data_IF_297618885988
#
_entry.id   IF_297618885988
#
_cell.length_a   1.000
_cell.length_b   1.000
_cell.length_c   1.000
_cell.angle_alpha   90.00
_cell.angle_beta   90.00
_cell.angle_gamma   90.00
#
_symmetry.space_group_name_H-M   'P 1'
#
loop_
_entity.id
_entity.type
_entity.pdbx_description
1 polymer ?
#
# COMPACT_ATOMS: atom_id res chain seq x y z
N UNK A 1 17.65 37.29 -40.56
CA UNK A 1 18.05 36.21 -39.62
C UNK A 1 17.14 35.18 -40.28
N UNK A 2 17.47 33.81 -40.67
CA UNK A 2 16.66 32.88 -40.99
C UNK A 2 15.82 31.65 -40.07
N UNK A 3 14.60 31.80 -40.80
CA UNK A 3 13.71 30.92 -39.54
C UNK A 3 14.17 29.61 -39.87
N UNK A 4 14.75 28.71 -40.87
CA UNK A 4 15.63 27.42 -40.18
C UNK A 4 16.41 27.20 -39.76
N UNK A 5 16.68 28.16 -38.94
CA UNK A 5 17.87 27.84 -38.08
C UNK A 5 16.89 27.57 -36.68
N UNK A 6 15.98 28.37 -35.97
CA UNK A 6 14.94 28.16 -35.13
C UNK A 6 14.30 26.71 -35.08
N UNK A 7 13.87 26.14 -35.85
CA UNK A 7 13.33 25.03 -36.04
C UNK A 7 13.89 23.99 -36.00
N UNK A 8 15.57 23.89 -36.28
CA UNK A 8 16.38 22.67 -35.70
C UNK A 8 16.51 23.16 -34.36
N UNK A 9 17.30 24.00 -33.97
CA UNK A 9 17.54 24.16 -32.55
C UNK A 9 16.43 23.66 -31.45
N UNK A 10 14.77 23.73 -32.06
CA UNK A 10 13.49 23.48 -31.43
C UNK A 10 13.77 22.04 -31.49
N UNK A 11 14.12 20.99 -32.90
CA UNK A 11 14.03 19.52 -32.73
C UNK A 11 15.54 18.96 -31.38
N UNK A 12 16.43 19.67 -31.95
CA UNK A 12 17.29 19.15 -30.70
C UNK A 12 17.18 19.83 -29.06
N UNK A 13 16.83 20.53 -28.95
CA UNK A 13 16.08 20.80 -27.27
C UNK A 13 14.89 19.95 -27.43
N UNK A 14 13.94 19.82 -28.11
CA UNK A 14 13.13 18.53 -27.43
C UNK A 14 13.98 17.06 -27.56
N UNK A 15 14.81 16.84 -28.18
CA UNK A 15 15.55 15.19 -28.26
C UNK A 15 16.20 15.17 -26.75
N UNK A 16 16.81 16.35 -26.84
CA UNK A 16 17.79 16.39 -25.39
C UNK A 16 16.53 16.14 -23.84
N UNK A 17 15.42 17.28 -24.29
CA UNK A 17 14.90 17.04 -22.92
C UNK A 17 14.03 15.65 -22.72
N UNK A 18 14.07 14.91 -24.18
CA UNK A 18 13.34 13.36 -24.58
C UNK A 18 14.71 12.54 -23.62
N UNK A 19 15.79 13.02 -23.85
CA UNK A 19 16.91 11.80 -23.52
C UNK A 19 17.08 12.04 -22.15
N UNK A 20 16.88 13.38 -21.44
CA UNK A 20 16.79 13.54 -20.14
C UNK A 20 15.83 13.14 -19.73
N UNK A 21 14.68 12.97 -19.97
CA UNK A 21 13.48 12.31 -19.09
C UNK A 21 13.95 11.05 -19.44
N UNK A 22 14.33 10.32 -20.15
CA UNK A 22 14.86 8.89 -19.86
C UNK A 22 15.83 8.33 -19.35
N UNK A 23 17.18 9.80 -18.93
CA UNK A 23 17.66 9.08 -18.10
C UNK A 23 17.11 9.50 -16.68
N UNK A 24 16.34 10.31 -16.09
CA UNK A 24 15.58 10.83 -15.32
C UNK A 24 14.57 9.32 -14.66
N UNK A 25 13.89 8.53 -15.96
CA UNK A 25 13.15 8.08 -15.70
C UNK A 25 14.47 6.16 -14.84
N UNK A 26 15.29 5.88 -15.50
CA UNK A 26 16.39 4.98 -15.49
C UNK A 26 16.67 5.20 -14.13
N UNK A 27 17.43 6.55 -13.96
CA UNK A 27 17.84 6.79 -12.27
C UNK A 27 16.65 6.68 -11.20
N UNK A 28 15.35 6.85 -11.17
CA UNK A 28 14.46 6.47 -10.13
C UNK A 28 13.89 4.89 -9.92
N UNK A 29 14.87 4.00 -11.02
CA UNK A 29 14.61 2.75 -10.73
C UNK A 29 15.36 2.36 -9.70
N UNK A 30 16.78 2.89 -9.67
CA UNK A 30 18.28 2.11 -8.68
C UNK A 30 17.54 2.74 -7.47
N UNK A 31 16.69 3.38 -7.13
CA UNK A 31 16.41 3.60 -5.58
C UNK A 31 15.54 2.81 -4.65
N UNK A 32 14.47 2.00 -5.01
CA UNK A 32 13.97 1.11 -5.14
C UNK A 32 14.18 0.25 -3.57
N UNK A 33 14.58 0.75 -2.27
CA UNK A 33 15.08 0.46 -1.29
C UNK A 33 14.30 -1.07 -0.94
N UNK A 34 15.33 -2.06 -1.08
CA UNK A 34 14.61 -3.74 -0.96
C UNK A 34 14.01 -3.84 0.32
N UNK A 35 12.40 -3.81 0.17
CA UNK A 35 11.59 -3.95 1.54
C UNK A 35 12.03 -5.29 2.17
N UNK A 36 12.62 -5.17 3.14
CA UNK A 36 12.69 -6.69 3.92
C UNK A 36 11.49 -7.51 4.75
N UNK A 37 10.64 -8.33 3.36
CA UNK A 37 9.69 -9.33 3.92
C UNK A 37 9.74 -10.38 4.27
N UNK A 38 9.15 -10.23 5.79
CA UNK A 38 9.45 -11.27 6.68
C UNK A 38 8.29 -12.81 6.18
N UNK A 39 9.22 -13.88 6.40
CA UNK A 39 8.57 -14.93 6.26
C UNK A 39 7.10 -15.13 6.68
N UNK A 40 6.05 -15.48 6.05
CA UNK A 40 4.83 -15.15 6.72
C UNK A 40 4.05 -16.31 6.29
N UNK A 41 2.88 -16.71 6.31
CA UNK A 41 1.83 -17.41 6.06
C UNK A 41 0.30 -16.62 6.47
N UNK A 42 -0.59 -16.74 5.45
CA UNK A 42 -1.71 -16.61 5.59
C UNK A 42 -3.05 -17.64 6.04
N UNK A 43 -3.75 -17.78 6.76
CA UNK A 43 -5.13 -19.26 6.28
C UNK A 43 -6.06 -18.47 7.12
N UNK A 44 -7.61 -18.96 6.48
CA UNK A 44 -8.25 -18.44 6.78
C UNK A 44 -9.50 -19.51 7.45
N UNK A 45 -10.04 -18.99 8.18
CA UNK A 45 -11.01 -19.98 8.84
C UNK A 45 -12.18 -20.92 7.82
N UNK A 46 -12.19 -21.67 8.47
CA UNK A 46 -13.16 -22.78 7.25
C UNK A 46 -14.66 -23.01 7.99
N UNK A 47 -14.83 -22.70 8.60
CA UNK A 47 -15.99 -22.80 9.87
C UNK A 47 -16.98 -22.54 9.30
N UNK A 48 -18.68 -23.60 9.23
CA UNK A 48 -19.21 -23.53 8.18
C UNK A 48 -20.20 -21.99 9.59
N UNK A 49 -20.11 -21.98 10.48
CA UNK A 49 -20.42 -21.58 11.20
C UNK A 49 -19.23 -20.26 11.57
N UNK A 50 -19.03 -18.88 11.64
CA UNK A 50 -18.24 -17.91 11.63
C UNK A 50 -17.79 -18.16 13.22
N UNK A 51 -16.80 -18.06 13.87
CA UNK A 51 -16.50 -17.88 15.28
C UNK A 51 -17.21 -16.95 15.72
N UNK A 52 -17.51 -16.41 16.85
CA UNK A 52 -17.92 -15.07 17.37
C UNK A 52 -16.81 -14.45 18.41
N UNK A 53 -15.79 -15.34 18.99
CA UNK A 53 -14.92 -14.96 20.42
C UNK A 53 -13.39 -15.62 19.62
N UNK A 54 -12.54 -14.66 20.15
CA UNK A 54 -10.83 -15.31 19.64
C UNK A 54 -10.87 -16.84 20.46
N UNK A 55 -11.23 -17.32 21.35
CA UNK A 55 -11.42 -18.45 21.79
C UNK A 55 -11.80 -19.90 21.07
N UNK A 56 -12.94 -19.46 19.91
CA UNK A 56 -13.54 -19.89 19.53
C UNK A 56 -13.04 -20.19 17.88
N UNK A 57 -12.26 -19.07 17.52
CA UNK A 57 -11.34 -18.65 16.24
C UNK A 57 -10.33 -19.35 16.72
N UNK A 58 -9.79 -19.56 17.77
CA UNK A 58 -8.26 -20.35 17.84
C UNK A 58 -8.50 -22.01 16.99
N UNK A 59 -10.06 -22.15 17.82
CA UNK A 59 -9.99 -23.82 17.56
C UNK A 59 -10.48 -23.87 15.84
N UNK A 60 -10.00 -23.40 14.86
CA UNK A 60 -11.40 -23.00 13.66
C UNK A 60 -10.14 -24.09 12.51
N UNK A 61 -10.82 -24.95 12.00
CA UNK A 61 -9.96 -25.00 10.65
C UNK A 61 -9.23 -24.16 10.08
N UNK A 62 -8.33 -23.95 9.64
CA UNK A 62 -7.59 -23.17 8.89
C UNK A 62 -6.72 -23.68 8.01
N UNK A 63 -6.73 -23.38 6.69
CA UNK A 63 -6.44 -23.33 5.41
C UNK A 63 -6.18 -22.01 4.47
N UNK A 64 -4.92 -22.44 3.18
CA UNK A 64 -4.21 -21.02 2.63
C UNK A 64 -5.42 -20.78 2.02
N UNK A 65 -6.49 -21.66 1.26
CA UNK A 65 -7.18 -20.94 0.25
C UNK A 65 -8.64 -20.81 0.99
N UNK A 66 -8.82 -19.52 0.79
CA UNK A 66 -10.29 -19.36 1.06
C UNK A 66 -11.59 -19.62 0.45
N UNK A 67 -12.10 -20.67 0.93
CA UNK A 67 -13.19 -21.65 0.80
C UNK A 67 -14.32 -21.52 1.14
N UNK A 68 -15.24 -20.32 1.56
CA UNK A 68 -16.31 -20.61 2.47
C UNK A 68 -17.51 -21.45 2.20
N UNK A 69 -17.53 -22.38 3.00
CA UNK A 69 -18.12 -23.57 2.74
C UNK A 69 -19.80 -23.00 3.06
N UNK A 70 -20.53 -21.90 3.41
CA UNK A 70 -21.66 -21.41 2.99
C UNK A 70 -21.53 -19.42 3.02
N UNK A 71 -21.17 -19.68 1.55
CA UNK A 71 -20.91 -18.23 1.34
C UNK A 71 -22.43 -17.49 1.05
N UNK A 72 -23.16 -17.25 1.58
CA UNK A 72 -24.16 -16.22 1.14
C UNK A 72 -23.66 -15.41 0.69
N UNK A 73 -24.31 -13.96 -0.22
CA UNK A 73 -23.94 -12.73 -0.15
C UNK A 73 -24.06 -11.90 0.74
N UNK A 74 -24.76 -11.83 1.90
CA UNK A 74 -24.73 -11.23 3.13
C UNK A 74 -23.19 -10.99 3.62
N UNK A 75 -22.79 -10.12 4.51
CA UNK A 75 -21.65 -9.63 5.49
C UNK A 75 -21.61 -10.97 6.11
N UNK A 76 -20.17 -10.98 6.53
CA UNK A 76 -20.00 -12.34 7.63
C UNK A 76 -18.91 -11.92 8.12
N UNK A 77 -18.28 -11.91 9.39
CA UNK A 77 -17.48 -12.43 9.73
C UNK A 77 -16.58 -13.19 9.36
N UNK A 78 -15.39 -12.56 8.80
CA UNK A 78 -13.85 -14.05 8.85
C UNK A 78 -13.24 -13.60 9.39
N UNK A 79 -12.80 -14.70 9.98
CA UNK A 79 -11.68 -15.33 10.53
C UNK A 79 -9.94 -15.20 10.10
N UNK A 80 -9.29 -14.59 10.09
CA UNK A 80 -8.17 -14.69 9.28
C UNK A 80 -6.59 -14.62 10.48
N UNK A 81 -6.10 -15.96 9.95
CA UNK A 81 -4.57 -16.33 10.82
C UNK A 81 -3.28 -16.04 10.37
N UNK A 82 -2.84 -15.28 10.56
CA UNK A 82 -1.59 -14.46 10.15
C UNK A 82 -0.27 -15.02 11.19
N UNK A 83 0.87 -15.84 10.62
CA UNK A 83 1.84 -16.70 11.34
C UNK A 83 2.91 -15.94 10.46
N UNK A 84 3.96 -15.19 11.37
CA UNK A 84 4.99 -14.89 10.56
C UNK A 84 6.08 -15.56 11.84
N UNK A 85 6.84 -15.99 11.09
CA UNK A 85 8.01 -17.24 11.12
C UNK A 85 9.35 -16.65 11.54
N UNK A 86 9.39 -15.36 10.87
CA UNK A 86 10.96 -14.80 10.96
C UNK A 86 10.87 -14.29 12.72
N UNK A 87 12.02 -14.38 13.43
CA UNK A 87 12.41 -14.28 14.46
C UNK A 87 12.96 -12.58 14.73
N UNK A 88 11.98 -11.88 14.87
CA UNK A 88 12.51 -10.42 14.85
C UNK A 88 13.94 -10.24 15.35
N UNK A 89 14.61 -9.70 14.25
CA UNK A 89 15.96 -9.58 14.98
C UNK A 89 15.91 -7.51 15.57
N UNK A 90 16.41 -8.00 17.05
CA UNK A 90 16.31 -7.03 17.79
C UNK A 90 14.98 -6.02 18.02
N UNK A 91 13.66 -6.99 18.43
CA UNK A 91 12.46 -7.07 18.81
C UNK A 91 11.74 -6.04 17.88
N UNK A 92 11.99 -5.95 16.51
CA UNK A 92 11.33 -4.92 15.76
C UNK A 92 10.03 -5.39 15.25
N UNK A 93 9.39 -4.25 16.01
CA UNK A 93 7.52 -4.75 15.25
C UNK A 93 7.32 -5.11 14.22
N UNK A 94 6.28 -5.85 13.84
CA UNK A 94 5.67 -6.35 12.23
C UNK A 94 4.62 -5.27 12.10
N UNK A 95 4.34 -4.76 11.02
CA UNK A 95 3.46 -3.68 10.11
C UNK A 95 2.99 -5.05 9.29
N UNK A 96 1.48 -5.25 9.57
CA UNK A 96 0.40 -5.88 9.40
C UNK A 96 -0.60 -5.39 8.50
N UNK A 97 -0.29 -5.15 7.36
CA UNK A 97 -1.48 -4.00 6.22
C UNK A 97 -2.59 -4.80 5.73
N UNK A 98 -4.05 -4.08 5.86
CA UNK A 98 -4.96 -5.00 5.76
C UNK A 98 -5.89 -3.99 4.96
N UNK A 99 -5.96 -4.52 3.40
CA UNK A 99 -6.45 -4.07 2.06
C UNK A 99 -7.99 -4.61 2.13
N UNK A 100 -8.76 -3.85 1.24
CA UNK A 100 -8.75 -2.75 0.96
C UNK A 100 -8.89 -1.40 2.06
N UNK A 101 -8.88 -0.28 1.84
CA UNK A 101 -9.41 0.50 2.50
C UNK A 101 -10.87 0.65 3.54
N UNK A 102 -11.45 0.42 2.31
CA UNK A 102 -13.22 0.83 2.42
C UNK A 102 -13.55 -0.78 3.63
N UNK A 103 -12.98 -1.18 4.35
CA UNK A 103 -12.94 -2.51 4.94
C UNK A 103 -13.94 -1.55 6.15
N UNK A 104 -14.71 -1.86 6.54
CA UNK A 104 -15.72 -1.50 7.33
C UNK A 104 -15.45 -1.50 8.73
N UNK A 105 -14.90 -2.71 9.65
CA UNK A 105 -14.62 -3.38 10.88
C UNK A 105 -13.44 -4.49 10.20
N UNK A 106 -12.30 -4.54 11.12
CA UNK A 106 -11.23 -4.88 11.61
C UNK A 106 -10.89 -5.02 12.41
N UNK A 107 -10.18 -6.46 13.35
CA UNK A 107 -9.93 -6.23 14.46
C UNK A 107 -8.75 -7.25 14.58
N UNK A 108 -7.40 -6.66 15.26
CA UNK A 108 -6.44 -7.34 14.85
C UNK A 108 -6.41 -7.82 16.64
N UNK A 109 -6.21 -9.42 16.58
CA UNK A 109 -6.09 -10.30 18.36
C UNK A 109 -4.47 -10.44 18.32
N UNK A 110 -3.72 -9.83 19.08
CA UNK A 110 -2.31 -10.37 19.27
C UNK A 110 -2.83 -10.93 21.05
N UNK A 111 -1.89 -12.18 21.06
CA UNK A 111 -1.36 -12.30 22.17
C UNK A 111 -0.55 -11.86 23.44
N UNK A 112 -0.17 -11.07 24.22
CA UNK A 112 0.70 -10.60 24.83
C UNK A 112 0.70 -11.35 26.40
N UNK A 113 2.06 -10.90 27.09
CA UNK A 113 1.70 -11.01 28.40
C UNK A 113 0.83 -11.18 29.51
N UNK A 114 -0.01 -9.94 28.92
CA UNK A 114 -1.11 -9.68 29.95
C UNK A 114 -2.64 -10.42 30.16
N UNK A 115 -2.88 -11.51 28.29
CA UNK A 115 -3.48 -12.31 27.50
C UNK A 115 -3.48 -11.41 26.63
N UNK A 116 -4.57 -11.77 25.50
CA UNK A 116 -5.20 -11.24 24.64
C UNK A 116 -5.63 -9.62 24.78
N UNK A 117 -5.18 -9.13 23.46
CA UNK A 117 -5.59 -7.58 23.32
C UNK A 117 -6.28 -7.56 22.00
N UNK A 118 -6.57 -6.43 21.92
CA UNK A 118 -7.47 -6.45 20.42
C UNK A 118 -7.41 -4.78 20.03
N UNK A 119 -6.69 -4.57 18.70
CA UNK A 119 -6.55 -3.15 17.78
C UNK A 119 -7.69 -3.17 16.84
N UNK A 120 -8.18 -2.37 16.94
CA UNK A 120 -9.34 -1.93 15.82
C UNK A 120 -9.34 -0.81 14.85
N UNK A 121 -9.88 -1.00 13.38
CA UNK A 121 -9.54 -0.43 12.21
C UNK A 121 -10.80 -0.10 11.45
N UNK A 122 -11.04 0.62 10.33
CA UNK A 122 -12.07 0.44 9.73
C UNK A 122 -12.64 1.83 9.30
N UNK A 123 -13.33 1.84 7.94
CA UNK A 123 -14.17 2.91 7.71
C UNK A 123 -14.75 3.62 8.36
N UNK A 124 -15.55 2.87 9.43
CA UNK A 124 -16.60 2.95 9.95
C UNK A 124 -15.79 3.31 11.71
N UNK A 125 -14.63 3.45 11.82
CA UNK A 125 -14.54 3.52 13.25
C UNK A 125 -13.96 5.44 13.08
N UNK A 126 -14.20 6.04 13.75
CA UNK A 126 -14.05 7.60 13.77
C UNK A 126 -12.35 8.13 14.45
N UNK A 127 -12.04 6.99 15.39
CA UNK A 127 -10.73 7.00 15.91
C UNK A 127 -10.18 5.87 16.28
N UNK A 128 -9.63 4.87 15.53
CA UNK A 128 -9.12 3.71 15.07
C UNK A 128 -7.25 4.13 15.32
N UNK A 129 -7.21 3.63 16.15
CA UNK A 129 -5.52 3.65 16.29
C UNK A 129 -4.32 2.85 15.46
N UNK A 130 -5.11 3.05 14.11
CA UNK A 130 -4.24 2.39 12.93
C UNK A 130 -3.62 3.63 12.12
N UNK A 131 -2.47 3.05 12.45
CA UNK A 131 -1.66 4.04 11.19
C UNK A 131 -2.65 3.96 9.83
N UNK A 132 -2.86 5.13 9.15
CA UNK A 132 -3.41 5.18 7.89
C UNK A 132 -2.37 4.85 6.80
N UNK A 133 -2.47 3.83 5.62
CA UNK A 133 -1.06 3.38 4.78
C UNK A 133 -2.34 3.69 3.63
N UNK A 134 -1.88 4.28 2.16
CA UNK A 134 -2.61 4.48 0.67
C UNK A 134 -3.20 3.25 0.64
N UNK A 135 -4.94 3.33 0.89
CA UNK A 135 -5.59 1.71 0.39
C UNK A 135 -5.55 0.89 1.43
N UNK A 136 -4.98 0.90 2.36
CA UNK A 136 -5.34 -0.22 3.19
C UNK A 136 -5.11 0.04 5.05
N UNK A 137 -5.39 -0.61 5.77
CA UNK A 137 -5.09 -0.19 7.13
C UNK A 137 -4.26 -0.69 7.96
N UNK A 138 -3.32 -0.34 8.62
CA UNK A 138 -2.08 -0.89 9.21
C UNK A 138 -1.96 -0.54 10.75
N UNK A 139 -1.65 -2.13 10.68
CA UNK A 139 -1.61 -2.60 12.55
C UNK A 139 -0.18 -2.63 12.90
N UNK A 140 0.26 -1.89 13.80
CA UNK A 140 1.35 -2.36 14.67
C UNK A 140 1.27 -3.20 15.57
N UNK A 141 2.21 -4.72 15.74
CA UNK A 141 2.37 -5.78 16.22
C UNK A 141 3.64 -5.94 16.72
N UNK A 142 3.87 -6.05 18.23
CA UNK A 142 5.06 -6.05 18.70
C UNK A 142 5.66 -7.81 18.82
N UNK A 143 6.40 -8.27 18.67
CA UNK A 143 6.61 -9.30 18.90
C UNK A 143 6.37 -10.12 20.51
N UNK A 144 6.05 -11.62 20.47
CA UNK A 144 5.61 -11.64 21.58
C UNK A 144 7.20 -12.92 22.09
N UNK A 145 7.41 -12.63 23.47
CA UNK A 145 8.33 -13.22 24.11
C UNK A 145 8.20 -14.88 23.55
N UNK A 146 7.21 -15.35 23.66
CA UNK A 146 7.29 -17.64 23.41
C UNK A 146 7.00 -17.21 22.12
N UNK A 147 7.67 -16.80 20.87
CA UNK A 147 7.61 -17.27 19.89
C UNK A 147 6.45 -17.43 18.99
N UNK A 148 5.46 -17.10 19.32
CA UNK A 148 3.97 -17.22 18.85
C UNK A 148 3.53 -15.69 18.12
N UNK A 149 4.52 -15.73 16.90
CA UNK A 149 3.87 -14.78 16.08
C UNK A 149 3.06 -15.06 15.04
N UNK A 150 1.74 -15.66 15.78
CA UNK A 150 0.69 -15.47 15.35
C UNK A 150 -0.50 -14.74 16.06
N UNK A 151 -1.06 -13.93 14.76
CA UNK A 151 -1.92 -13.20 14.97
C UNK A 151 -3.41 -13.25 14.27
N UNK A 152 -4.52 -12.88 14.70
CA UNK A 152 -5.81 -13.34 14.47
C UNK A 152 -6.48 -12.11 13.99
N UNK A 153 -7.39 -12.31 12.51
CA UNK A 153 -7.89 -10.97 12.26
C UNK A 153 -9.11 -11.31 11.87
N UNK A 154 -10.25 -10.27 12.75
CA UNK A 154 -11.55 -10.41 12.34
C UNK A 154 -11.83 -9.92 11.77
N UNK A 155 -12.24 -9.79 10.05
CA UNK A 155 -13.17 -8.79 9.47
C UNK A 155 -14.66 -9.11 8.73
N UNK A 156 -15.41 -7.88 8.90
CA UNK A 156 -16.21 -8.23 8.10
C UNK A 156 -16.70 -7.17 6.96
N UNK A 157 -16.96 -9.09 5.63
CA UNK A 157 -16.92 -8.12 4.85
C UNK A 157 -18.33 -9.42 4.03
N UNK A 158 -18.13 -9.06 2.42
CA UNK A 158 -19.40 -9.77 1.76
C UNK A 158 -18.27 -11.08 1.50
N UNK A 159 -18.73 -12.48 1.34
CA UNK A 159 -18.12 -13.50 0.34
C UNK A 159 -17.62 -13.20 -0.65
N UNK A 160 -17.60 -11.99 -1.19
CA UNK A 160 -17.25 -11.94 -2.54
C UNK A 160 -16.42 -11.00 -2.70
N UNK A 161 -16.16 -10.03 -1.52
CA UNK A 161 -14.70 -8.57 -1.10
C UNK A 161 -13.84 -9.76 -1.06
N UNK A 162 -12.55 -9.67 -1.99
CA UNK A 162 -11.13 -10.35 -2.08
C UNK A 162 -10.37 -8.64 -0.92
N UNK A 163 -9.70 -9.30 -0.50
CA UNK A 163 -9.13 -8.94 1.41
C UNK A 163 -7.45 -9.24 1.12
N UNK A 164 -6.49 -8.34 1.05
CA UNK A 164 -5.28 -8.32 0.89
C UNK A 164 -4.33 -7.85 1.97
N UNK A 165 -3.80 -9.16 2.44
CA UNK A 165 -3.00 -8.98 3.57
C UNK A 165 -1.60 -9.20 3.59
N UNK A 166 -1.01 -8.17 3.97
CA UNK A 166 0.47 -8.78 4.12
C UNK A 166 1.43 -7.94 5.03
N UNK A 167 2.38 -8.86 5.52
CA UNK A 167 3.23 -8.55 6.56
C UNK A 167 4.30 -7.86 6.05
N UNK A 168 5.23 -7.05 6.94
CA UNK A 168 6.62 -6.38 6.81
C UNK A 168 7.01 -6.12 8.01
N UNK A 169 8.27 -5.90 8.24
CA UNK A 169 9.00 -5.14 9.44
C UNK A 169 8.61 -4.33 9.62
N UNK A 170 8.77 -3.87 11.12
CA UNK A 170 8.61 -2.05 11.29
C UNK A 170 9.47 -1.78 12.63
N UNK A 171 10.29 -0.65 12.33
CA UNK A 171 9.95 0.38 11.08
C UNK A 171 10.26 0.27 10.21
N UNK A 172 9.63 -0.01 9.00
CA UNK A 172 10.56 0.13 7.65
C UNK A 172 10.89 1.51 7.21
N UNK A 173 11.86 1.23 6.73
CA UNK A 173 12.05 2.67 6.03
C UNK A 173 11.71 3.38 4.66
N UNK A 174 11.22 1.62 4.29
CA UNK A 174 11.16 1.68 2.89
C UNK A 174 9.02 2.63 2.70
N UNK A 175 8.27 2.13 3.61
CA UNK A 175 6.89 2.60 3.74
C UNK A 175 6.66 4.09 3.80
N UNK A 176 7.51 4.86 4.41
CA UNK A 176 7.24 6.49 4.83
C UNK A 176 7.87 7.02 3.50
N UNK A 177 9.01 6.19 2.44
CA UNK A 177 10.03 7.04 1.85
C UNK A 177 8.95 6.76 0.11
N UNK A 178 8.31 5.94 0.12
CA UNK A 178 7.69 5.23 -0.96
C UNK A 178 6.25 6.70 -1.42
N UNK A 179 5.77 6.25 0.20
CA UNK A 179 3.97 7.49 -0.10
C UNK A 179 5.29 8.69 -1.00
N UNK A 180 6.03 9.31 0.00
CA UNK A 180 6.60 10.77 -0.31
C UNK A 180 7.06 11.06 -1.51
N UNK A 181 7.60 9.86 -1.90
CA UNK A 181 8.19 9.92 -3.31
C UNK A 181 7.42 10.00 -4.56
N UNK A 182 6.00 9.19 -4.67
CA UNK A 182 4.57 8.82 -5.13
C UNK A 182 4.40 10.41 -5.13
N UNK A 183 3.93 10.90 -3.88
CA UNK A 183 3.45 12.11 -3.60
C UNK A 183 4.57 13.39 -4.62
N UNK A 184 5.73 13.21 -4.08
CA UNK A 184 6.49 13.78 -5.47
C UNK A 184 6.31 14.11 -6.70
N UNK A 185 6.09 12.66 -6.79
CA UNK A 185 6.54 12.29 -8.76
C UNK A 185 5.30 12.38 -9.23
N UNK A 186 3.88 12.59 -8.72
CA UNK A 186 2.95 13.08 -9.30
C UNK A 186 2.91 14.49 -9.51
N UNK A 187 3.41 15.05 -8.40
CA UNK A 187 3.65 16.78 -8.62
C UNK A 187 4.89 17.34 -9.72
N UNK A 188 5.84 16.66 -9.58
CA UNK A 188 6.86 16.45 -10.71
C UNK A 188 5.68 16.13 -12.26
N UNK A 189 5.27 15.37 -12.81
CA UNK A 189 4.58 14.69 -13.96
C UNK A 189 4.07 15.75 -13.97
N UNK A 190 3.09 16.33 -12.99
CA UNK A 190 1.91 17.44 -13.55
C UNK A 190 2.74 18.65 -13.94
N UNK A 191 3.60 19.39 -13.47
CA UNK A 191 4.60 20.39 -13.23
C UNK A 191 4.88 20.28 -15.38
N UNK A 192 6.03 18.60 -15.16
CA UNK A 192 6.43 19.14 -16.49
C UNK A 192 5.21 18.61 -17.74
N UNK A 193 4.33 17.90 -17.29
CA UNK A 193 2.64 17.99 -18.53
C UNK A 193 2.52 19.58 -18.68
N UNK A 194 2.56 20.21 -18.07
CA UNK A 194 1.99 21.71 -17.49
C UNK A 194 3.37 22.46 -18.95
N UNK A 195 4.70 22.39 -18.49
CA UNK A 195 5.74 22.70 -19.35
C UNK A 195 5.84 22.10 -20.12
N UNK A 196 5.31 20.98 -20.93
CA UNK A 196 5.53 20.82 -22.28
C UNK A 196 4.13 21.27 -22.93
N UNK A 197 2.96 21.03 -22.39
CA UNK A 197 1.99 21.53 -22.69
C UNK A 197 2.11 23.50 -23.19
N UNK A 198 2.83 23.83 -22.32
CA UNK A 198 3.04 25.70 -22.30
C UNK A 198 3.91 25.39 -23.69
N UNK A 199 5.04 24.78 -23.96
CA UNK A 199 6.37 24.83 -25.44
C UNK A 199 5.54 24.87 -26.25
N UNK A 200 4.96 23.58 -26.44
CA UNK A 200 4.03 23.29 -27.62
C UNK A 200 2.95 24.05 -28.09
N UNK A 201 2.28 24.86 -27.00
CA UNK A 201 1.11 25.90 -27.43
C UNK A 201 1.82 27.53 -27.46
N UNK A 202 2.92 27.75 -26.99
CA UNK A 202 3.89 28.83 -27.19
C UNK A 202 4.57 28.31 -29.16
N UNK A 203 4.71 27.25 -29.14
CA UNK A 203 5.28 27.08 -30.37
C UNK A 203 4.36 26.80 -31.56
N UNK A 204 3.30 26.46 -31.22
CA UNK A 204 2.25 26.26 -32.44
C UNK A 204 1.04 27.62 -32.45
N UNK A 205 1.61 28.32 -31.76
CA UNK A 205 0.81 30.17 -31.68
C UNK A 205 2.28 31.19 -32.67
N UNK A 206 2.31 31.21 -33.80
CA UNK A 206 2.71 32.31 -34.54
C UNK A 206 2.28 33.45 -34.54
N UNK A 207 2.08 34.41 -33.40
CA UNK A 207 1.45 35.77 -33.22
C UNK A 207 2.81 36.09 -32.29
N UNK A 208 3.67 36.37 -32.07
CA UNK A 208 4.66 37.47 -31.83
C UNK A 208 4.96 38.03 -32.56
N UNK A 209 4.00 38.65 -33.70
CA UNK A 209 4.89 40.07 -34.78
C UNK A 209 4.88 40.92 -33.44
N UNK A 210 5.85 41.36 -32.77
CA UNK A 210 6.15 42.69 -31.80
C UNK A 210 7.05 43.40 -32.63
N UNK A 211 6.30 44.24 -33.13
CA UNK A 211 6.88 45.63 -33.76
C UNK A 211 6.70 46.02 -34.91
N UNK A 212 5.74 46.68 -35.62
CA UNK A 212 5.24 47.16 -36.03
C UNK A 212 4.63 48.70 -35.52
N UNK A 213 5.44 49.72 -35.26
CA UNK A 213 4.63 50.70 -34.78
C UNK A 213 6.23 52.00 -34.63
#
# INVERSE_FOLDING_TARGET
MKKGSIWNISKYLLCYLFAVAACLVIAAEATAGSLSTPNYRIDYCQAKTAPVTIEQAIQCDYQPNYSPLNSGLAESPRWIRVQIFDQPIDRAAFAIRVGPYFLKKIELFQLTSKGWTSQKAGSRLANDGSHRDIGAHLFIASPTPENHNTYYLKIDASSLTHIVISASSWPSSGIQVSERLLGIGAQVGILFAILVFSIVSFGLNPSADLGSL
#
